data_IF_522266834364
#
_entry.id   IF_522266834364
#
_cell.length_a   1.000
_cell.length_b   1.000
_cell.length_c   1.000
_cell.angle_alpha   90.00
_cell.angle_beta   90.00
_cell.angle_gamma   90.00
#
_symmetry.space_group_name_H-M   'P 1'
#
loop_
_entity.id
_entity.type
_entity.pdbx_description
1 polymer ?
#
# COMPACT_ATOMS: atom_id res chain seq x y z
N UNK A 1 -88.39 36.52 0.38
CA UNK A 1 -88.30 38.19 0.05
C UNK A 1 -86.76 38.11 -1.00
N UNK A 2 -86.61 38.44 -2.16
CA UNK A 2 -85.07 38.46 -3.15
C UNK A 2 -84.28 37.73 -2.97
N UNK A 3 -84.48 37.08 -4.13
CA UNK A 3 -83.86 37.17 -5.44
C UNK A 3 -82.26 37.45 -5.66
N UNK A 4 -81.67 36.14 -6.25
CA UNK A 4 -80.89 36.60 -7.40
C UNK A 4 -79.07 37.38 -7.07
N UNK A 5 -78.33 36.57 -7.59
CA UNK A 5 -77.75 36.35 -8.92
C UNK A 5 -76.57 35.59 -9.16
N UNK A 6 -76.44 34.78 -9.80
CA UNK A 6 -75.65 33.40 -10.33
C UNK A 6 -74.80 34.26 -11.53
N UNK A 7 -72.79 34.15 -11.44
CA UNK A 7 -72.76 34.52 -12.37
C UNK A 7 -71.42 34.03 -12.23
N UNK A 8 -71.10 32.84 -12.74
CA UNK A 8 -70.12 32.62 -13.68
C UNK A 8 -68.63 32.77 -13.07
N UNK A 9 -67.84 32.00 -12.57
CA UNK A 9 -66.47 31.76 -12.27
C UNK A 9 -66.07 31.18 -13.27
N UNK A 10 -65.42 31.17 -14.14
CA UNK A 10 -64.41 30.79 -15.44
C UNK A 10 -63.07 29.97 -15.11
N UNK A 11 -63.21 28.90 -14.46
CA UNK A 11 -62.23 27.83 -14.00
C UNK A 11 -61.00 27.96 -14.99
N UNK A 12 -60.20 28.84 -15.25
CA UNK A 12 -58.56 28.35 -15.76
C UNK A 12 -58.32 27.56 -15.23
N UNK A 13 -58.29 26.05 -15.52
CA UNK A 13 -56.86 25.13 -15.69
C UNK A 13 -55.76 25.58 -16.06
N UNK A 14 -54.85 26.23 -15.64
CA UNK A 14 -53.58 26.17 -15.55
C UNK A 14 -53.12 24.80 -15.44
N UNK A 15 -52.65 24.39 -16.35
CA UNK A 15 -51.68 23.15 -16.76
C UNK A 15 -50.62 23.22 -16.30
N UNK A 16 -50.00 23.39 -15.33
CA UNK A 16 -48.54 23.22 -14.72
C UNK A 16 -47.97 21.96 -15.31
N UNK A 17 -47.53 21.89 -16.79
CA UNK A 17 -46.76 21.22 -17.23
C UNK A 17 -45.13 21.30 -16.07
N UNK A 18 -45.03 20.26 -15.42
CA UNK A 18 -44.04 19.98 -14.69
C UNK A 18 -42.90 19.41 -15.60
N UNK A 19 -41.93 19.56 -16.02
CA UNK A 19 -41.01 19.68 -17.24
C UNK A 19 -40.08 19.27 -16.06
N UNK A 20 -40.22 17.84 -15.72
CA UNK A 20 -39.19 16.82 -15.36
C UNK A 20 -38.22 17.14 -16.15
N UNK A 21 -37.53 17.84 -15.85
CA UNK A 21 -36.16 18.41 -16.61
C UNK A 21 -35.25 16.74 -16.00
N UNK A 22 -35.63 15.51 -16.73
CA UNK A 22 -34.49 14.70 -16.49
C UNK A 22 -33.34 14.73 -16.96
N UNK A 23 -32.50 15.40 -15.74
CA UNK A 23 -31.01 16.11 -16.00
C UNK A 23 -30.40 14.33 -16.86
N UNK A 24 -30.30 14.45 -18.02
CA UNK A 24 -29.87 13.10 -18.95
C UNK A 24 -28.21 13.13 -18.86
N UNK A 25 -27.66 13.29 -17.59
CA UNK A 25 -25.95 13.30 -17.89
C UNK A 25 -25.21 12.84 -16.13
N UNK A 26 -26.20 12.13 -15.58
CA UNK A 26 -25.77 11.11 -14.66
C UNK A 26 -25.89 9.59 -15.37
N UNK A 27 -25.03 8.84 -16.23
CA UNK A 27 -24.93 7.87 -16.39
C UNK A 27 -24.62 7.33 -15.42
N UNK A 28 -25.27 6.15 -15.20
CA UNK A 28 -25.25 5.46 -13.71
C UNK A 28 -24.42 3.86 -14.03
N UNK A 29 -23.10 4.84 -13.73
CA UNK A 29 -21.78 3.69 -14.06
C UNK A 29 -22.18 2.56 -12.74
N UNK A 30 -22.51 0.74 -12.85
CA UNK A 30 -22.37 0.16 -12.38
C UNK A 30 -21.15 -0.41 -11.53
N UNK A 31 -21.17 -0.13 -10.31
CA UNK A 31 -20.26 -0.76 -9.18
C UNK A 31 -20.43 -1.79 -9.01
N UNK A 32 -19.12 -2.63 -9.15
CA UNK A 32 -18.97 -4.54 -8.57
C UNK A 32 -17.77 -4.27 -7.50
N UNK A 33 -18.23 -5.35 -6.60
CA UNK A 33 -17.31 -4.77 -5.28
C UNK A 33 -17.13 -6.39 -5.30
N UNK A 34 -15.25 -6.65 -4.91
CA UNK A 34 -14.96 -8.02 -4.74
C UNK A 34 -14.31 -7.64 -3.24
N UNK A 35 -14.03 -8.64 -2.18
CA UNK A 35 -13.52 -8.45 -0.76
C UNK A 35 -13.53 -9.59 -0.40
N UNK A 36 -12.11 -9.96 0.73
CA UNK A 36 -11.60 -11.05 1.24
C UNK A 36 -10.56 -10.69 2.19
N UNK A 37 -9.83 -11.89 3.18
CA UNK A 37 -8.51 -11.94 3.51
C UNK A 37 -7.37 -12.31 2.82
N UNK A 38 -6.70 -11.87 3.18
CA UNK A 38 -5.13 -12.41 2.50
C UNK A 38 -4.15 -11.25 3.74
N UNK A 39 -2.64 -11.87 3.39
CA UNK A 39 -1.24 -11.92 4.07
C UNK A 39 -1.72 -10.91 5.17
N UNK A 40 -2.55 -11.24 6.20
CA UNK A 40 -3.20 -10.98 7.35
C UNK A 40 -3.97 -10.03 7.43
N UNK A 41 -4.00 -9.65 6.40
CA UNK A 41 -6.01 -7.91 6.22
C UNK A 41 -5.94 -8.36 5.55
N UNK A 42 -7.14 -7.07 5.38
CA UNK A 42 -8.33 -7.36 4.26
C UNK A 42 -7.58 -6.94 2.71
N UNK A 43 -8.57 -7.00 2.01
CA UNK A 43 -8.40 -6.72 0.46
C UNK A 43 -9.80 -6.32 -0.27
N UNK A 44 -9.71 -5.28 -1.12
CA UNK A 44 -11.08 -4.54 -1.68
C UNK A 44 -10.67 -4.51 -2.80
N UNK A 45 -11.73 -4.65 -3.85
CA UNK A 45 -11.23 -4.74 -5.47
C UNK A 45 -12.80 -4.07 -6.07
N UNK A 46 -12.85 -2.58 -6.51
CA UNK A 46 -13.51 -1.61 -6.83
C UNK A 46 -13.56 -1.84 -8.69
N UNK A 47 -14.61 -2.35 -9.06
CA UNK A 47 -14.67 -2.43 -10.16
C UNK A 47 -15.54 -1.48 -11.32
N UNK A 48 -15.78 -0.60 -12.23
CA UNK A 48 -16.90 0.58 -12.41
C UNK A 48 -16.76 -0.52 -14.31
N UNK A 49 -18.07 -0.57 -14.44
CA UNK A 49 -18.64 -1.15 -15.63
C UNK A 49 -18.16 -2.33 -15.91
N UNK A 50 -18.25 -3.48 -15.24
CA UNK A 50 -17.62 -4.88 -15.16
C UNK A 50 -18.69 -5.55 -16.37
N UNK A 51 -17.49 -5.63 -17.84
CA UNK A 51 -17.76 -6.05 -19.05
C UNK A 51 -19.24 -7.50 -18.65
N UNK A 52 -20.87 -7.07 -19.44
CA UNK A 52 -21.05 -7.90 -19.03
C UNK A 52 -20.98 -9.35 -19.74
N UNK A 53 -19.83 -9.79 -20.31
CA UNK A 53 -19.23 -11.22 -20.89
C UNK A 53 -18.58 -11.76 -19.61
N UNK A 54 -17.85 -10.76 -18.67
CA UNK A 54 -17.02 -11.43 -17.64
C UNK A 54 -17.98 -12.01 -16.44
N UNK A 55 -17.98 -12.95 -16.02
CA UNK A 55 -18.60 -13.16 -15.02
C UNK A 55 -18.22 -12.86 -13.51
N UNK A 56 -18.78 -12.30 -12.62
CA UNK A 56 -18.46 -12.09 -11.44
C UNK A 56 -17.44 -13.08 -10.42
N UNK A 57 -17.99 -14.17 -10.32
CA UNK A 57 -17.80 -14.98 -10.11
C UNK A 57 -15.94 -15.59 -10.38
N UNK A 58 -15.90 -15.44 -11.61
CA UNK A 58 -14.63 -15.85 -12.85
C UNK A 58 -13.38 -14.60 -11.75
N UNK A 59 -14.18 -13.56 -11.60
CA UNK A 59 -13.12 -12.62 -11.43
C UNK A 59 -12.25 -12.70 -9.61
N UNK A 60 -13.78 -12.90 -9.09
CA UNK A 60 -13.56 -13.64 -7.33
C UNK A 60 -12.36 -14.35 -7.73
N UNK A 61 -12.44 -15.66 -8.28
CA UNK A 61 -11.72 -16.83 -8.15
C UNK A 61 -10.28 -16.18 -8.57
N UNK A 62 -10.20 -15.73 -9.97
CA UNK A 62 -9.00 -15.31 -10.44
C UNK A 62 -8.26 -14.35 -9.13
N UNK A 63 -8.90 -13.55 -8.55
CA UNK A 63 -8.22 -12.75 -7.61
C UNK A 63 -7.84 -13.56 -6.05
N UNK A 64 -8.47 -13.99 -6.02
CA UNK A 64 -8.42 -14.90 -5.29
C UNK A 64 -7.26 -15.86 -5.00
N UNK A 65 -7.00 -16.57 -6.39
CA UNK A 65 -6.01 -17.82 -6.97
C UNK A 65 -4.68 -17.18 -6.73
N UNK A 66 -4.68 -16.06 -7.54
CA UNK A 66 -3.40 -14.95 -7.25
C UNK A 66 -2.96 -14.86 -6.04
N UNK A 67 -3.53 -13.86 -5.47
CA UNK A 67 -3.18 -13.87 -3.72
C UNK A 67 -2.93 -14.88 -3.04
N UNK A 68 -3.45 -16.20 -3.46
CA UNK A 68 -3.07 -17.71 -2.74
C UNK A 68 -1.56 -17.81 -3.12
N UNK A 69 -1.21 -17.78 -5.03
CA UNK A 69 -0.11 -17.99 -5.41
C UNK A 69 1.13 -17.02 -4.84
N UNK A 70 0.71 -15.48 -4.82
CA UNK A 70 1.65 -14.56 -4.29
C UNK A 70 2.30 -15.12 -2.62
N UNK A 71 1.14 -15.32 -1.79
CA UNK A 71 1.62 -15.42 -0.57
C UNK A 71 2.11 -17.15 -0.45
N UNK A 72 2.42 -18.18 -1.40
CA UNK A 72 2.95 -19.30 -1.00
C UNK A 72 4.50 -18.87 -1.79
N UNK A 73 4.49 -18.05 -2.57
CA UNK A 73 5.88 -17.48 -3.06
C UNK A 73 6.51 -16.67 -1.76
N UNK A 74 6.25 -15.51 -1.10
CA UNK A 74 6.32 -14.72 -0.47
C UNK A 74 6.35 -14.41 1.04
N UNK A 75 5.51 -15.71 1.25
CA UNK A 75 5.10 -15.44 2.96
C UNK A 75 6.57 -15.90 3.77
N UNK A 76 6.81 -14.92 5.12
CA UNK A 76 7.93 -15.57 6.05
C UNK A 76 6.93 -16.29 7.03
N UNK A 77 5.74 -16.10 7.25
CA UNK A 77 4.68 -17.53 8.08
C UNK A 77 4.50 -18.53 7.10
N UNK A 78 4.22 -18.90 6.42
CA UNK A 78 3.95 -19.86 5.58
C UNK A 78 5.50 -20.96 5.93
N UNK A 79 5.78 -22.19 5.88
CA UNK A 79 6.84 -22.65 6.08
C UNK A 79 7.06 -23.64 5.10
N UNK A 80 6.06 -23.49 4.07
CA UNK A 80 6.26 -24.08 2.94
C UNK A 80 6.43 -23.20 1.83
N UNK A 81 6.12 -21.76 2.10
CA UNK A 81 6.70 -20.97 0.82
C UNK A 81 7.82 -21.12 0.62
N UNK A 82 7.85 -20.99 -1.08
CA UNK A 82 9.25 -20.58 -1.58
C UNK A 82 10.20 -19.44 -0.78
N UNK A 83 9.94 -18.45 -0.19
CA UNK A 83 10.74 -17.40 0.61
C UNK A 83 11.30 -18.47 1.83
N UNK A 84 10.18 -19.27 2.36
CA UNK A 84 10.51 -19.43 3.76
C UNK A 84 11.20 -20.60 3.71
N UNK A 85 11.15 -21.57 2.70
CA UNK A 85 12.41 -22.24 2.23
C UNK A 85 13.46 -21.89 1.52
N UNK A 86 13.75 -20.62 1.11
CA UNK A 86 15.01 -20.00 0.60
C UNK A 86 15.74 -19.56 1.76
N UNK A 87 15.12 -19.17 2.68
CA UNK A 87 15.74 -18.32 3.97
C UNK A 87 16.00 -19.50 4.73
N UNK A 88 15.38 -20.52 5.17
CA UNK A 88 15.90 -21.56 6.36
C UNK A 88 17.37 -22.37 5.70
N UNK A 89 16.99 -22.29 4.18
CA UNK A 89 18.25 -23.10 3.64
C UNK A 89 19.96 -21.92 4.04
N UNK A 90 20.92 -22.98 4.41
CA UNK A 90 21.98 -22.06 4.61
C UNK A 90 23.27 -22.36 3.52
N UNK A 91 22.45 -22.89 2.55
CA UNK A 91 23.24 -22.85 0.95
C UNK A 91 23.55 -21.29 0.07
N UNK A 92 24.52 -21.33 -0.06
CA UNK A 92 24.66 -20.41 -0.74
C UNK A 92 24.93 -20.77 -2.40
N UNK A 93 24.68 -21.66 -2.77
CA UNK A 93 24.09 -22.05 -4.43
C UNK A 93 23.01 -21.63 -4.48
N UNK A 94 23.17 -21.42 -5.96
CA UNK A 94 21.72 -20.76 -6.33
C UNK A 94 19.65 -21.48 -6.34
N UNK A 95 18.85 -20.97 -5.49
CA UNK A 95 17.78 -21.57 -5.27
C UNK A 95 16.89 -20.98 -6.79
N UNK A 96 16.24 -22.27 -7.12
CA UNK A 96 15.75 -22.00 -8.23
C UNK A 96 14.40 -21.46 -7.52
N UNK A 97 14.14 -20.07 -8.21
CA UNK A 97 12.70 -19.36 -8.02
C UNK A 97 12.34 -19.00 -8.68
N UNK A 98 10.98 -18.83 -8.05
CA UNK A 98 9.51 -18.44 -9.54
C UNK A 98 9.99 -16.90 -9.74
N UNK A 99 9.64 -16.76 -11.02
CA UNK A 99 9.41 -15.12 -12.21
C UNK A 99 9.19 -14.56 -10.87
N UNK A 100 7.68 -14.48 -10.36
CA UNK A 100 7.01 -13.73 -9.58
C UNK A 100 8.01 -13.16 -8.25
N UNK A 101 8.66 -14.09 -7.76
CA UNK A 101 10.22 -13.82 -6.68
C UNK A 101 11.27 -13.03 -7.04
N UNK A 102 11.98 -13.36 -7.97
CA UNK A 102 12.76 -12.70 -8.61
C UNK A 102 12.15 -11.46 -9.64
N UNK A 103 10.85 -11.10 -9.71
CA UNK A 103 10.48 -9.61 -9.98
C UNK A 103 10.64 -9.01 -8.99
N UNK A 104 10.21 -9.22 -7.30
CA UNK A 104 9.92 -8.08 -6.76
C UNK A 104 11.09 -8.16 -5.96
N UNK A 105 12.13 -8.89 -5.87
CA UNK A 105 13.34 -9.18 -5.28
C UNK A 105 14.12 -8.43 -6.44
N UNK A 106 13.89 -7.93 -7.35
CA UNK A 106 14.48 -7.21 -9.00
C UNK A 106 13.94 -5.62 -8.51
N UNK A 107 12.87 -5.72 -8.04
CA UNK A 107 12.06 -4.18 -7.48
C UNK A 107 13.04 -3.93 -6.02
N UNK A 108 12.83 -4.87 -4.84
CA UNK A 108 13.29 -4.22 -4.03
C UNK A 108 14.77 -3.84 -4.11
N UNK A 109 15.98 -4.26 -4.79
CA UNK A 109 17.34 -4.09 -4.68
C UNK A 109 17.67 -3.09 -5.51
N UNK A 110 16.50 -2.69 -6.51
CA UNK A 110 16.80 -1.02 -7.04
C UNK A 110 16.06 -0.12 -6.07
N UNK A 111 14.95 -0.28 -5.33
CA UNK A 111 14.73 0.71 -4.22
C UNK A 111 15.85 0.62 -2.94
N UNK A 112 16.65 -0.07 -2.60
CA UNK A 112 17.68 -0.45 -2.06
C UNK A 112 18.78 0.67 -1.99
N UNK A 113 18.92 0.41 -3.54
CA UNK A 113 20.23 1.50 -4.53
C UNK A 113 19.73 2.58 -4.64
N UNK A 114 18.37 2.85 -4.69
CA UNK A 114 18.09 4.23 -4.86
C UNK A 114 18.20 5.22 -3.60
N UNK A 115 18.06 4.76 -2.12
CA UNK A 115 17.80 4.90 -0.88
C UNK A 115 19.05 4.69 -0.03
N UNK A 116 20.24 3.84 -0.92
CA UNK A 116 21.19 3.72 -0.22
C UNK A 116 21.24 2.83 0.89
N UNK A 117 20.50 2.00 1.26
CA UNK A 117 20.47 0.99 1.81
C UNK A 117 19.25 1.23 2.71
N UNK A 118 18.87 2.70 2.86
CA UNK A 118 17.47 2.48 3.84
C UNK A 118 16.05 1.75 3.84
N UNK A 119 16.21 1.18 2.77
CA UNK A 119 15.35 -0.04 2.13
C UNK A 119 16.09 -1.18 2.32
N UNK A 120 15.88 -2.12 2.73
CA UNK A 120 16.76 -3.51 2.88
C UNK A 120 15.73 -4.95 3.25
N UNK A 121 15.39 -5.63 3.06
CA UNK A 121 14.37 -6.44 2.74
C UNK A 121 15.47 -7.94 3.63
N UNK A 122 16.62 -7.50 3.59
CA UNK A 122 17.14 -8.18 4.55
C UNK A 122 17.28 -8.20 6.13
N UNK A 123 16.72 -7.59 6.17
CA UNK A 123 16.29 -6.71 7.73
C UNK A 123 16.00 -8.36 8.26
N UNK A 124 15.15 -9.19 7.74
CA UNK A 124 14.88 -10.01 8.27
C UNK A 124 14.94 -10.84 10.10
N UNK A 125 16.63 -11.19 9.92
CA UNK A 125 17.27 -11.67 11.63
C UNK A 125 16.81 -10.56 12.81
N UNK A 126 17.07 -9.32 12.18
CA UNK A 126 16.36 -7.56 13.18
C UNK A 126 15.35 -7.79 13.10
N UNK A 127 14.32 -7.87 12.67
CA UNK A 127 13.07 -8.00 12.58
C UNK A 127 12.72 -9.47 13.34
N UNK A 128 12.85 -10.55 13.03
CA UNK A 128 12.70 -11.24 14.30
C UNK A 128 13.24 -10.79 15.93
N UNK A 129 14.31 -11.02 15.49
CA UNK A 129 15.22 -10.13 17.17
C UNK A 129 14.19 -9.33 17.82
N UNK A 130 13.58 -8.39 17.25
CA UNK A 130 12.58 -6.95 18.38
C UNK A 130 11.39 -7.75 18.03
N UNK A 131 11.14 -8.73 17.90
CA UNK A 131 9.57 -9.96 17.67
C UNK A 131 8.40 -9.02 16.81
N UNK A 132 9.07 -8.73 15.97
CA UNK A 132 8.45 -7.99 14.56
C UNK A 132 7.82 -8.85 13.46
N UNK A 133 8.90 -10.05 13.38
CA UNK A 133 8.83 -11.10 12.46
C UNK A 133 7.99 -12.09 12.98
N UNK A 134 8.18 -13.50 12.58
CA UNK A 134 7.36 -14.47 12.10
C UNK A 134 7.71 -15.48 13.90
N UNK A 135 9.15 -15.16 14.33
CA UNK A 135 9.06 -16.14 15.49
C UNK A 135 8.74 -15.62 16.90
N UNK A 136 8.45 -16.33 18.05
CA UNK A 136 7.84 -15.70 19.31
C UNK A 136 9.02 -14.95 20.06
N UNK A 137 9.15 -13.64 19.25
CA UNK A 137 10.44 -13.07 20.60
C UNK A 137 9.65 -12.15 21.11
N UNK A 138 9.17 -12.57 22.63
CA UNK A 138 8.61 -11.67 23.59
C UNK A 138 8.63 -10.08 23.74
N UNK A 139 9.22 -9.05 22.48
CA UNK A 139 9.14 -7.82 22.64
C UNK A 139 10.03 -7.24 23.89
N UNK A 140 11.30 -8.23 24.08
CA UNK A 140 11.91 -7.61 25.24
C UNK A 140 13.23 -6.90 23.93
N UNK A 141 13.78 -5.74 24.85
CA UNK A 141 14.98 -4.95 23.95
C UNK A 141 16.25 -5.97 24.06
N UNK A 142 16.52 -5.85 22.66
CA UNK A 142 17.75 -6.63 22.52
C UNK A 142 19.27 -6.29 22.96
N UNK A 143 20.05 -7.34 23.70
CA UNK A 143 21.09 -6.70 23.41
C UNK A 143 22.26 -6.16 22.43
N UNK A 144 22.95 -5.51 22.79
CA UNK A 144 24.06 -4.95 21.60
C UNK A 144 24.67 -6.24 21.16
N UNK A 145 25.02 -7.35 21.57
CA UNK A 145 26.09 -8.28 21.17
C UNK A 145 25.14 -9.11 20.08
N UNK A 146 23.13 -8.83 20.29
CA UNK A 146 22.77 -9.35 19.52
C UNK A 146 22.24 -9.09 18.44
N UNK A 147 22.28 -7.28 18.72
CA UNK A 147 22.15 -6.77 17.22
C UNK A 147 22.92 -7.14 16.71
N UNK A 148 24.45 -6.39 16.93
CA UNK A 148 25.67 -6.69 16.34
C UNK A 148 25.54 -8.06 15.48
N UNK A 149 25.28 -9.35 15.85
CA UNK A 149 25.25 -10.80 15.54
C UNK A 149 24.27 -10.61 14.47
N UNK A 150 22.98 -9.86 14.60
CA UNK A 150 22.23 -10.06 13.40
C UNK A 150 22.06 -9.02 12.42
N UNK A 151 22.89 -7.64 12.26
CA UNK A 151 23.37 -7.12 11.66
C UNK A 151 24.82 -7.94 10.34
N UNK A 152 25.29 -8.15 10.97
CA UNK A 152 26.36 -9.47 10.76
C UNK A 152 25.99 -10.28 9.56
N UNK A 153 24.43 -10.17 9.34
CA UNK A 153 23.60 -11.53 8.56
C UNK A 153 22.41 -10.81 7.76
N UNK A 154 23.10 -9.13 7.39
CA UNK A 154 22.25 -8.67 6.74
C UNK A 154 22.70 -7.82 5.71
N UNK A 155 22.32 -6.80 4.82
CA UNK A 155 22.87 -6.45 3.45
C UNK A 155 22.29 -7.05 1.91
N UNK A 156 21.25 -6.09 1.61
CA UNK A 156 20.95 -6.13 0.57
C UNK A 156 21.59 -6.69 -0.68
N UNK A 157 22.92 -6.01 -0.96
CA UNK A 157 24.00 -6.29 -1.85
C UNK A 157 24.75 -8.24 -1.55
N UNK A 158 24.21 -8.57 -0.81
CA UNK A 158 24.82 -10.35 -0.21
C UNK A 158 23.53 -10.95 -0.82
N UNK A 159 22.77 -10.41 -2.13
CA UNK A 159 21.96 -11.03 -2.97
C UNK A 159 22.24 -11.10 -4.27
N UNK A 160 21.81 -12.11 -5.22
CA UNK A 160 22.21 -11.89 -6.56
C UNK A 160 20.84 -12.60 -6.99
N UNK A 161 20.54 -12.11 -8.20
CA UNK A 161 19.45 -12.73 -8.64
C UNK A 161 20.05 -12.99 -10.53
N UNK A 162 19.12 -13.97 -10.95
CA UNK A 162 19.05 -14.64 -12.61
C UNK A 162 17.89 -14.51 -12.77
N UNK A 163 17.44 -13.60 -13.88
CA UNK A 163 16.27 -13.71 -14.86
C UNK A 163 15.64 -14.97 -15.52
N UNK A 164 16.94 -15.56 -15.95
CA UNK A 164 16.56 -16.46 -17.27
C UNK A 164 17.91 -17.46 -17.08
N UNK A 165 17.90 -19.56 -16.41
CA UNK A 165 16.44 -19.59 -15.79
C UNK A 165 16.27 -18.80 -14.24
N UNK A 166 15.17 -18.11 -14.06
CA UNK A 166 14.43 -17.58 -12.76
C UNK A 166 15.67 -18.22 -11.42
N UNK A 167 16.10 -17.31 -10.53
CA UNK A 167 17.12 -17.89 -9.40
C UNK A 167 17.00 -16.86 -8.71
N UNK A 168 17.63 -17.04 -7.53
CA UNK A 168 18.11 -16.19 -6.30
C UNK A 168 19.60 -16.92 -5.51
N UNK A 169 20.25 -15.95 -5.21
CA UNK A 169 21.44 -16.68 -4.31
C UNK A 169 21.86 -15.40 -3.22
N UNK A 170 22.18 -16.15 -2.18
CA UNK A 170 22.87 -15.24 -0.66
C UNK A 170 24.15 -15.42 -0.66
N UNK A 171 25.01 -14.53 -0.15
CA UNK A 171 26.42 -14.65 -0.06
C UNK A 171 26.04 -15.23 1.56
N UNK A 172 25.87 -14.59 1.90
CA UNK A 172 25.45 -15.30 3.53
C UNK A 172 24.91 -16.35 3.76
N UNK A 173 25.55 -17.88 4.40
CA UNK A 173 24.46 -18.77 4.79
C UNK A 173 23.32 -17.86 5.83
N UNK A 174 23.28 -17.19 6.52
CA UNK A 174 22.78 -16.73 7.65
C UNK A 174 21.87 -15.71 7.44
N UNK A 175 21.46 -15.55 6.31
CA UNK A 175 20.57 -13.84 5.36
C UNK A 175 19.62 -14.74 5.17
N UNK A 176 18.63 -13.49 5.63
CA UNK A 176 17.04 -13.82 5.95
C UNK A 176 16.73 -12.76 5.01
N UNK A 177 15.38 -12.92 4.18
CA UNK A 177 15.04 -12.05 3.61
C UNK A 177 13.46 -11.95 4.23
N UNK A 178 12.77 -10.51 4.13
CA UNK A 178 11.17 -10.50 4.77
C UNK A 178 10.97 -9.21 3.46
N UNK A 179 9.57 -9.74 2.89
CA UNK A 179 8.97 -8.77 1.96
C UNK A 179 7.58 -8.27 2.38
N UNK A 180 7.66 -8.23 3.75
CA UNK A 180 6.74 -7.80 4.58
C UNK A 180 6.33 -5.91 3.80
N UNK A 181 7.39 -5.31 3.29
CA UNK A 181 7.40 -3.73 2.92
C UNK A 181 7.02 -3.79 1.72
N UNK A 182 6.83 -5.00 0.90
CA UNK A 182 7.08 -4.70 -0.87
C UNK A 182 5.85 -5.70 -0.39
N UNK A 183 5.25 -6.58 -0.75
CA UNK A 183 4.58 -7.54 -0.83
C UNK A 183 3.56 -7.42 -0.85
N UNK A 184 2.49 -6.37 -0.14
CA UNK A 184 1.62 -6.62 -0.59
C UNK A 184 1.42 -5.32 -1.41
N UNK A 185 1.90 -4.47 -1.99
CA UNK A 185 2.24 -3.55 -2.84
C UNK A 185 2.13 -4.48 -4.76
N UNK A 186 3.24 -5.41 -4.28
CA UNK A 186 3.50 -6.16 -5.58
C UNK A 186 1.66 -6.60 -6.43
N UNK A 187 1.39 -7.31 -4.82
CA UNK A 187 -0.04 -7.92 -4.89
C UNK A 187 -1.04 -7.49 -5.60
N UNK A 188 -1.06 -5.98 -5.49
CA UNK A 188 -1.99 -4.60 -5.62
C UNK A 188 -1.65 -4.54 -6.99
N UNK A 189 -0.42 -4.77 -7.30
CA UNK A 189 0.23 -4.59 -9.28
C UNK A 189 -0.31 -5.71 -9.96
N UNK A 190 0.10 -7.07 -9.05
CA UNK A 190 -0.60 -8.20 -9.62
C UNK A 190 -2.28 -8.20 -10.30
N UNK A 191 -2.60 -7.79 -9.22
CA UNK A 191 -4.42 -7.80 -9.37
C UNK A 191 -4.70 -7.01 -10.18
N UNK A 192 -3.83 -5.42 -10.00
CA UNK A 192 -4.51 -4.48 -11.34
C UNK A 192 -4.26 -4.82 -12.91
N UNK A 193 -2.67 -5.46 -13.10
CA UNK A 193 -2.52 -6.42 -14.06
C UNK A 193 -3.63 -7.07 -14.76
N UNK A 194 -4.20 -7.81 -13.88
CA UNK A 194 -5.17 -9.26 -14.56
C UNK A 194 -6.27 -8.51 -14.77
N UNK A 195 -6.65 -7.28 -14.13
CA UNK A 195 -8.23 -6.72 -14.26
C UNK A 195 -7.57 -5.76 -15.79
N UNK A 196 -6.48 -5.27 -16.05
CA UNK A 196 -6.24 -4.88 -17.28
C UNK A 196 -6.25 -5.56 -18.51
N UNK A 197 -5.65 -7.21 -18.28
CA UNK A 197 -5.60 -7.95 -18.87
C UNK A 197 -6.89 -8.55 -19.41
N UNK A 198 -7.57 -8.71 -18.95
CA UNK A 198 -9.24 -8.55 -18.74
C UNK A 198 -9.88 -7.36 -19.38
N UNK A 199 -9.67 -6.41 -20.16
CA UNK A 199 -10.07 -5.24 -20.21
C UNK A 199 -10.72 -4.46 -19.74
N UNK A 200 -10.47 -4.38 -18.00
CA UNK A 200 -11.18 -3.49 -17.39
C UNK A 200 -10.04 -2.42 -16.87
N UNK A 201 -10.90 -1.14 -17.35
CA UNK A 201 -9.67 -0.13 -17.92
C UNK A 201 -10.38 0.73 -16.28
N UNK A 202 -11.20 0.73 -15.11
CA UNK A 202 -11.69 1.35 -14.13
C UNK A 202 -12.05 0.91 -12.98
N UNK A 203 -11.01 1.14 -12.25
CA UNK A 203 -10.64 0.00 -11.02
C UNK A 203 -10.32 0.96 -9.76
N UNK A 204 -10.37 0.42 -8.95
CA UNK A 204 -9.21 0.76 -7.53
C UNK A 204 -9.16 -0.86 -6.59
N UNK A 205 -8.34 -0.89 -6.63
CA UNK A 205 -7.43 -2.39 -5.89
C UNK A 205 -6.66 -2.06 -4.37
N UNK A 206 -7.08 -2.35 -3.27
CA UNK A 206 -6.78 -2.00 -2.27
C UNK A 206 -6.38 -3.60 -1.34
N UNK A 207 -5.37 -3.77 -0.99
CA UNK A 207 -4.46 -4.77 0.11
C UNK A 207 -3.89 -4.10 1.28
N UNK A 208 -4.43 -3.84 2.35
CA UNK A 208 -4.35 -3.57 3.74
C UNK A 208 -3.52 -2.59 3.68
N UNK A 209 -4.13 -1.05 2.89
CA UNK A 209 -3.49 0.41 2.72
C UNK A 209 -3.06 0.66 1.13
N UNK A 210 -2.22 -0.26 0.68
CA UNK A 210 -1.95 -0.32 -0.41
C UNK A 210 -2.76 -0.36 -1.34
N UNK A 211 -2.57 0.80 -2.40
CA UNK A 211 -3.48 0.64 -3.68
C UNK A 211 -2.85 0.61 -4.84
N UNK A 212 -3.36 0.62 -6.03
CA UNK A 212 -3.57 1.08 -7.42
C UNK A 212 -5.06 1.24 -8.06
N UNK A 213 -4.86 2.53 -8.48
CA UNK A 213 -6.24 2.80 -9.32
C UNK A 213 -5.96 3.10 -10.50
N UNK A 214 -6.73 2.95 -11.74
CA UNK A 214 -7.06 3.13 -12.67
C UNK A 214 -8.30 4.49 -13.49
N UNK A 215 -8.73 4.86 -14.22
CA UNK A 215 -9.87 5.61 -14.86
C UNK A 215 -10.45 6.05 -13.78
N UNK A 216 -11.72 6.08 -13.94
CA UNK A 216 -12.64 6.77 -12.91
C UNK A 216 -13.42 5.77 -12.15
N UNK A 217 -14.09 6.53 -10.83
CA UNK A 217 -14.86 5.91 -10.16
C UNK A 217 -16.38 5.80 -10.64
N UNK A 218 -17.30 5.44 -10.21
CA UNK A 218 -18.57 5.16 -10.48
C UNK A 218 -19.27 6.67 -10.35
N UNK A 219 -18.84 7.75 -10.77
CA UNK A 219 -19.15 9.67 -10.77
C UNK A 219 -18.41 10.03 -11.92
N UNK A 220 -17.88 9.08 -12.44
CA UNK A 220 -16.90 9.19 -13.59
C UNK A 220 -15.96 10.52 -13.56
N UNK A 221 -15.33 10.37 -12.26
CA UNK A 221 -14.19 11.37 -11.32
C UNK A 221 -13.07 10.48 -11.21
N UNK A 222 -11.88 10.76 -11.16
CA UNK A 222 -10.60 10.15 -10.24
C UNK A 222 -10.88 9.10 -9.03
N UNK A 223 -10.03 8.75 -8.93
CA UNK A 223 -10.30 7.73 -8.01
C UNK A 223 -9.61 8.66 -6.62
N UNK A 224 -10.70 8.99 -5.28
CA UNK A 224 -9.86 9.81 -4.36
C UNK A 224 -9.90 8.70 -3.26
N UNK A 225 -8.71 9.03 -2.29
CA UNK A 225 -8.23 7.90 -1.44
C UNK A 225 -8.04 9.30 -0.08
N UNK A 226 -8.33 8.89 0.93
CA UNK A 226 -7.65 9.48 2.00
C UNK A 226 -6.57 8.83 2.89
N UNK A 227 -5.63 10.06 3.01
CA UNK A 227 -4.36 9.66 3.69
C UNK A 227 -4.89 9.70 5.44
N UNK A 228 -4.88 8.69 5.84
CA UNK A 228 -5.59 8.73 7.76
C UNK A 228 -4.34 9.74 8.61
N UNK A 229 -4.98 10.10 9.38
CA UNK A 229 -4.54 10.71 10.52
C UNK A 229 -3.40 10.12 11.39
N UNK A 230 -2.43 9.98 11.53
CA UNK A 230 -1.39 8.91 12.47
C UNK A 230 -2.27 9.03 13.67
N UNK A 231 -3.35 8.70 14.18
CA UNK A 231 -4.16 8.35 15.26
C UNK A 231 -4.30 6.71 16.13
N UNK A 232 -3.88 6.72 16.96
CA UNK A 232 -4.24 5.03 17.63
C UNK A 232 -5.82 4.74 17.92
N UNK A 233 -6.35 6.82 18.13
CA UNK A 233 -7.83 6.16 19.32
C UNK A 233 -8.98 6.80 17.88
N UNK A 234 -8.45 7.22 16.76
CA UNK A 234 -9.59 7.33 15.77
C UNK A 234 -9.19 7.61 14.20
N UNK A 235 -9.92 7.07 13.47
CA UNK A 235 -10.23 7.20 12.22
C UNK A 235 -10.44 8.37 11.26
N UNK A 236 -9.64 9.53 11.05
CA UNK A 236 -10.20 10.66 10.78
C UNK A 236 -8.92 10.96 9.28
N UNK A 237 -9.65 11.47 8.56
CA UNK A 237 -8.54 11.79 7.52
C UNK A 237 -8.03 12.78 7.25
N UNK A 238 -6.54 13.09 7.28
CA UNK A 238 -5.87 14.27 7.50
C UNK A 238 -5.52 14.68 5.94
N UNK A 239 -5.78 14.09 4.54
CA UNK A 239 -5.55 14.53 3.15
C UNK A 239 -6.36 13.71 2.32
N UNK A 240 -6.56 14.07 1.31
CA UNK A 240 -7.15 13.76 0.42
C UNK A 240 -6.27 13.79 -0.99
N UNK A 241 -6.09 12.65 -1.45
CA UNK A 241 -5.11 12.27 -2.75
C UNK A 241 -5.86 11.71 -4.23
N UNK A 242 -5.79 12.52 -5.30
CA UNK A 242 -6.61 11.84 -6.37
C UNK A 242 -5.39 10.92 -7.34
N UNK A 243 -5.45 9.61 -7.32
CA UNK A 243 -5.10 8.84 -7.94
C UNK A 243 -5.60 8.19 -9.61
N UNK A 244 -4.67 7.96 -10.50
CA UNK A 244 -5.35 7.76 -11.63
C UNK A 244 -3.92 6.97 -12.57
N UNK A 245 -3.71 5.75 -12.92
CA UNK A 245 -2.67 4.93 -13.30
C UNK A 245 -1.87 4.91 -12.43
N UNK A 246 -2.11 5.19 -10.63
CA UNK A 246 -1.08 4.93 -10.23
C UNK A 246 -0.88 4.07 -8.84
N UNK A 247 -0.36 4.00 -7.88
CA UNK A 247 -0.30 3.19 -6.94
C UNK A 247 0.14 4.06 -5.86
N UNK A 248 -0.39 3.67 -4.74
CA UNK A 248 -0.11 4.06 -3.53
C UNK A 248 0.34 3.52 -2.16
N UNK A 249 1.27 4.08 -1.37
CA UNK A 249 1.20 2.94 -0.19
C UNK A 249 1.64 4.34 0.71
N UNK A 250 1.53 3.57 2.00
CA UNK A 250 1.52 4.26 3.49
C UNK A 250 2.19 3.80 4.28
N UNK A 251 3.91 4.36 4.59
CA UNK A 251 4.05 3.53 5.96
C UNK A 251 4.30 4.28 7.19
N UNK A 252 4.07 3.66 8.65
CA UNK A 252 3.35 4.73 9.31
C UNK A 252 3.86 3.55 10.90
N UNK A 253 3.94 4.42 11.81
CA UNK A 253 4.68 3.94 13.27
C UNK A 253 3.87 3.48 14.62
N UNK A 254 2.85 3.67 13.89
CA UNK A 254 1.63 4.17 15.03
C UNK A 254 0.65 3.23 15.25
N UNK A 255 0.64 2.04 14.55
CA UNK A 255 -0.01 0.67 15.03
C UNK A 255 0.55 -0.08 15.38
N UNK A 256 2.09 -0.15 14.71
CA UNK A 256 2.68 -1.75 15.14
C UNK A 256 4.15 -1.18 16.31
N UNK A 257 3.90 -0.99 17.25
CA UNK A 257 4.82 -0.92 18.25
C UNK A 257 4.63 -2.15 19.69
N UNK A 258 6.02 -2.21 20.29
CA UNK A 258 5.69 -2.22 21.89
C UNK A 258 6.12 -1.06 22.64
N UNK A 259 6.09 -1.34 24.10
CA UNK A 259 6.58 -0.41 24.82
C UNK A 259 7.14 -0.87 26.27
N UNK A 260 8.36 -0.71 26.78
CA UNK A 260 9.28 -1.41 27.48
C UNK A 260 9.78 0.13 28.41
N UNK A 261 9.70 0.14 29.57
CA UNK A 261 10.25 1.04 30.70
C UNK A 261 10.29 2.59 29.75
N UNK A 262 8.69 2.67 29.15
CA UNK A 262 8.35 4.31 28.85
C UNK A 262 8.85 4.41 27.78
N UNK A 263 9.60 3.48 26.89
CA UNK A 263 9.86 3.54 25.72
C UNK A 263 9.39 2.90 24.85
N UNK A 264 8.95 4.01 23.26
CA UNK A 264 8.17 3.06 22.73
C UNK A 264 9.23 2.83 21.50
N UNK A 265 8.98 1.39 20.93
CA UNK A 265 9.62 0.45 20.17
C UNK A 265 9.13 0.16 18.95
N UNK A 266 8.96 1.23 17.57
CA UNK A 266 8.43 1.42 16.36
C UNK A 266 8.94 -0.55 15.65
N UNK A 267 7.98 -0.92 14.77
CA UNK A 267 8.65 -2.23 14.37
C UNK A 267 8.99 -1.79 12.83
N UNK A 268 9.39 -0.41 13.06
CA UNK A 268 10.56 -0.01 11.32
C UNK A 268 11.83 -0.22 11.76
N UNK A 269 12.31 -1.16 11.01
CA UNK A 269 14.32 -1.08 11.96
C UNK A 269 14.72 -0.25 10.66
N UNK A 270 15.79 0.17 10.87
CA UNK A 270 16.67 0.74 10.52
C UNK A 270 18.18 -0.03 9.90
N UNK A 271 18.25 -0.21 8.95
CA UNK A 271 19.23 -1.18 8.48
C UNK A 271 20.46 -1.40 8.66
N UNK A 272 21.16 0.24 9.27
CA UNK A 272 22.10 0.49 9.16
C UNK A 272 22.23 0.24 10.84
N UNK A 273 21.65 0.64 11.62
CA UNK A 273 21.60 1.12 13.15
C UNK A 273 21.31 -0.78 13.83
N UNK A 274 20.62 -1.53 12.61
CA UNK A 274 20.05 -2.70 13.80
C UNK A 274 18.57 -2.03 14.31
N UNK A 275 18.18 -1.39 14.47
CA UNK A 275 17.24 -0.59 15.63
C UNK A 275 16.23 0.26 15.20
N UNK A 276 15.12 -0.11 16.07
CA UNK A 276 13.83 0.46 15.34
C UNK A 276 14.01 2.31 15.03
N UNK A 277 13.77 2.68 14.23
CA UNK A 277 13.46 4.10 14.37
C UNK A 277 12.84 5.20 15.04
N UNK A 278 13.33 5.85 15.75
CA UNK A 278 13.35 7.38 16.68
C UNK A 278 12.73 8.59 16.64
N UNK A 279 12.52 8.94 15.64
CA UNK A 279 12.62 10.03 15.23
C UNK A 279 10.63 10.45 15.01
N UNK A 280 10.52 12.31 14.98
CA UNK A 280 9.08 12.27 15.03
C UNK A 280 8.34 11.87 13.82
N UNK A 281 8.77 11.40 13.03
CA UNK A 281 7.92 11.15 11.64
C UNK A 281 6.64 10.05 12.00
N UNK A 282 5.99 10.74 11.89
CA UNK A 282 4.45 9.46 12.34
C UNK A 282 4.17 8.25 11.11
N UNK A 283 3.94 9.35 9.84
CA UNK A 283 3.78 8.60 8.39
C UNK A 283 4.08 8.99 7.27
N UNK A 284 4.48 8.27 6.09
CA UNK A 284 5.21 8.64 4.91
C UNK A 284 4.15 8.03 3.73
N UNK A 285 3.51 8.84 3.43
CA UNK A 285 2.64 8.69 1.95
C UNK A 285 3.17 8.50 0.71
N UNK A 286 3.41 7.65 -0.59
CA UNK A 286 4.25 7.57 -1.45
C UNK A 286 3.16 7.54 -2.54
N UNK A 287 3.53 8.20 -3.59
CA UNK A 287 2.71 7.66 -5.18
C UNK A 287 3.78 7.32 -6.37
N UNK A 288 3.52 6.39 -6.61
CA UNK A 288 4.42 6.11 -7.97
C UNK A 288 3.34 5.23 -8.87
N UNK A 289 3.70 5.03 -9.97
CA UNK A 289 2.90 4.07 -11.22
C UNK A 289 2.99 2.65 -10.23
N UNK A 290 3.68 1.85 -9.41
CA UNK A 290 3.39 0.68 -8.86
C UNK A 290 3.40 0.66 -7.50
N UNK A 291 2.31 -0.31 -7.20
CA UNK A 291 1.95 -0.10 -5.89
C UNK A 291 3.22 -0.78 -4.91
N UNK A 292 4.01 -1.47 -5.89
CA UNK A 292 5.17 -2.47 -5.00
C UNK A 292 6.41 -1.38 -4.80
N UNK A 293 6.03 -0.59 -5.53
CA UNK A 293 7.46 0.45 -5.85
C UNK A 293 7.05 1.35 -4.46
N UNK A 294 5.76 1.85 -4.72
CA UNK A 294 5.37 2.85 -3.59
C UNK A 294 5.79 2.68 -2.13
N UNK A 295 5.75 1.18 -1.75
CA UNK A 295 5.24 0.57 -0.59
C UNK A 295 6.69 0.55 0.32
N UNK A 296 8.06 -0.39 -0.93
CA UNK A 296 9.25 -0.27 -0.78
C UNK A 296 9.50 1.27 -0.18
N UNK A 297 9.39 2.64 -1.21
CA UNK A 297 9.87 3.60 -0.85
C UNK A 297 8.92 4.39 0.06
N UNK A 298 8.29 3.83 0.67
CA UNK A 298 7.28 4.79 2.03
C UNK A 298 7.71 4.00 2.94
N UNK A 299 8.43 2.63 2.67
CA UNK A 299 9.23 2.02 3.66
C UNK A 299 10.62 3.04 4.28
N UNK A 300 11.46 3.13 2.98
CA UNK A 300 12.67 3.63 3.01
C UNK A 300 12.87 5.21 3.44
N UNK A 301 11.63 5.87 2.90
CA UNK A 301 11.28 7.30 3.45
C UNK A 301 11.23 7.39 5.21
N UNK A 302 10.05 6.61 5.79
CA UNK A 302 9.92 5.94 7.09
C UNK A 302 10.98 5.54 7.80
N UNK A 303 11.91 4.67 7.33
CA UNK A 303 13.36 4.60 8.03
C UNK A 303 14.16 6.10 7.76
N UNK A 304 14.14 6.43 6.77
CA UNK A 304 15.37 8.10 6.72
C UNK A 304 14.54 8.91 7.62
N UNK A 305 13.52 8.93 7.92
CA UNK A 305 12.60 10.06 8.52
C UNK A 305 12.51 11.63 7.90
N UNK A 306 12.04 12.34 8.91
CA UNK A 306 11.31 13.76 7.96
C UNK A 306 12.02 14.52 7.52
N UNK A 307 13.84 14.71 7.82
CA UNK A 307 14.59 15.67 7.30
C UNK A 307 15.25 14.83 6.01
N UNK A 308 15.96 13.45 6.15
CA UNK A 308 16.47 13.01 5.17
C UNK A 308 15.68 12.48 3.97
N UNK A 309 14.82 12.30 4.42
CA UNK A 309 13.88 11.09 3.60
C UNK A 309 13.11 12.04 2.39
N UNK A 310 12.57 13.64 3.16
CA UNK A 310 12.20 14.63 2.41
C UNK A 310 13.24 14.69 1.44
N UNK A 311 14.74 15.12 1.61
CA UNK A 311 15.58 15.51 1.10
C UNK A 311 15.67 14.59 -0.13
N UNK A 312 15.49 13.58 0.22
CA UNK A 312 15.82 12.00 -0.79
C UNK A 312 14.62 12.49 -1.84
N UNK A 313 13.41 12.28 -1.13
CA UNK A 313 12.06 12.45 -2.27
C UNK A 313 12.27 13.50 -2.89
N UNK A 314 12.84 14.96 -2.49
CA UNK A 314 13.06 15.85 -3.84
C UNK A 314 14.07 16.02 -4.49
N UNK A 315 15.12 15.27 -4.38
CA UNK A 315 16.45 15.18 -5.29
C UNK A 315 16.03 13.98 -6.03
N UNK A 316 15.47 12.72 -5.86
CA UNK A 316 14.89 11.94 -6.29
C UNK A 316 13.35 12.22 -7.27
N UNK A 317 12.81 13.68 -7.16
CA UNK A 317 11.80 13.27 -7.87
C UNK A 317 10.49 12.55 -7.42
N UNK A 318 10.39 11.99 -5.81
CA UNK A 318 9.82 10.92 -5.36
C UNK A 318 8.17 11.88 -4.79
N UNK A 319 7.12 11.42 -5.60
CA UNK A 319 6.02 11.55 -4.91
C UNK A 319 5.21 11.66 -3.66
N UNK A 320 5.79 12.21 -2.27
CA UNK A 320 5.67 12.17 -0.85
C UNK A 320 5.16 13.14 -0.10
N UNK A 321 4.19 12.25 0.91
CA UNK A 321 3.52 13.41 1.69
C UNK A 321 3.76 12.61 3.06
N UNK A 322 4.73 13.34 4.07
CA UNK A 322 5.27 13.07 5.40
C UNK A 322 4.49 13.79 6.19
N UNK A 323 4.12 13.29 7.57
CA UNK A 323 2.67 13.86 8.66
C UNK A 323 3.71 13.55 10.03
N UNK A 324 4.36 14.43 10.09
CA UNK A 324 5.63 14.28 10.98
C UNK A 324 4.86 15.06 13.18
N UNK A 325 4.95 14.20 13.84
CA UNK A 325 4.60 14.66 15.11
C UNK A 325 5.48 16.28 15.69
N UNK A 326 3.71 16.79 16.19
CA UNK A 326 4.57 18.03 16.75
C UNK A 326 4.04 18.38 17.90
N UNK A 327 4.47 19.16 19.01
CA UNK A 327 4.59 19.40 20.17
C UNK A 327 2.77 19.39 20.34
N UNK A 328 2.03 19.82 19.29
CA UNK A 328 0.17 20.07 19.48
C UNK A 328 -0.49 19.35 18.33
N UNK A 329 0.20 18.23 18.05
CA UNK A 329 -0.65 17.43 17.05
C UNK A 329 0.12 17.05 15.98
N UNK A 330 0.06 17.16 14.60
CA UNK A 330 0.75 16.87 13.35
C UNK A 330 0.69 17.70 12.52
N UNK A 331 2.54 17.88 11.57
CA UNK A 331 2.19 18.78 10.43
C UNK A 331 2.38 17.69 9.10
N UNK A 332 1.95 18.72 8.23
CA UNK A 332 1.74 17.66 7.04
C UNK A 332 2.52 18.14 6.01
N UNK A 333 4.25 17.75 5.29
CA UNK A 333 5.07 17.75 4.44
C UNK A 333 4.82 17.31 3.10
N UNK A 334 4.54 17.79 1.92
CA UNK A 334 4.11 17.08 0.73
C UNK A 334 5.59 17.72 0.34
N UNK A 335 6.37 16.72 -0.91
CA UNK A 335 7.24 16.57 -1.93
C UNK A 335 6.75 17.61 -3.28
N UNK A 336 7.59 18.59 -3.38
CA UNK A 336 7.32 19.16 -5.29
C UNK A 336 6.83 18.42 -5.64
N UNK A 337 6.72 16.63 -5.93
CA UNK A 337 6.60 15.78 -7.09
C UNK A 337 5.11 14.97 -6.51
N UNK A 338 4.47 15.47 -5.09
CA UNK A 338 3.70 14.76 -4.81
C UNK A 338 1.91 16.33 -4.72
N UNK A 339 2.31 17.59 -5.11
CA UNK A 339 1.65 18.54 -5.37
C UNK A 339 0.25 18.05 -6.65
N UNK A 340 0.86 17.57 -7.45
CA UNK A 340 -0.23 17.29 -8.23
C UNK A 340 -1.24 15.94 -8.15
N UNK A 341 -0.73 15.03 -6.81
CA UNK A 341 -1.86 14.46 -6.15
C UNK A 341 -2.78 14.57 -5.50
N UNK A 342 -2.63 16.18 -5.01
CA UNK A 342 -3.65 16.48 -4.28
C UNK A 342 -4.72 17.01 -4.22
N UNK A 343 -5.61 16.29 -3.92
CA UNK A 343 -6.79 16.60 -4.55
C UNK A 343 -7.69 18.60 -3.96
N UNK A 344 -8.04 19.07 -4.67
CA UNK A 344 -8.60 20.35 -4.27
C UNK A 344 -9.74 20.17 -3.37
N UNK A 345 -9.30 20.67 -1.81
CA UNK A 345 -10.36 21.06 -0.81
C UNK A 345 -11.29 21.62 -0.60
N UNK A 346 -11.98 22.28 -1.93
CA UNK A 346 -13.03 23.23 -1.72
C UNK A 346 -14.31 21.68 -1.78
N UNK A 347 -14.36 20.91 -0.92
CA UNK A 347 -16.02 20.03 -0.44
C UNK A 347 -17.09 21.28 -0.70
#
# INVERSE_FOLDING_TARGET
MYIHNMQHAFILLAAVLALSACNPNTSDHQLSEFSGLTMGTSWSVKVVDLPGTIDHSAIDDSINKTLAAISLSMSTYDVESELSRFNSSSSTDWFTASDALVEVLGTANEVSKLTGGAFDITVGPLVNLWGFGPQDSHGEVPGKDEIESALARTGYRNIELKQAPAAVRKQLPGLYIDLSSIAKGYAVDRIAGLLEQKGIENYLVEIGGELRGKGQNERGRSWRVGIERPSTTDRAVYAVVEINEAGLATSGDYRNYFEQDGQRYSHTIDPVTGRPVTHRLASVTVVTASAARADALATALMVLGPEDGYALAERKGIAAFFIVRADDGFIGRASSAFTRYQADTRL
#
